data_IF_246051340965
#
_entry.id   IF_246051340965
#
_cell.length_a   1.000
_cell.length_b   1.000
_cell.length_c   1.000
_cell.angle_alpha   90.00
_cell.angle_beta   90.00
_cell.angle_gamma   90.00
#
_symmetry.space_group_name_H-M   'P 1'
#
loop_
_entity.id
_entity.type
_entity.pdbx_description
1 polymer ?
#
# COMPACT_ATOMS: atom_id res chain seq x y z
N UNK A 1 -7.92 9.27 -24.93
CA UNK A 1 -7.41 10.64 -24.48
C UNK A 1 -6.08 10.20 -24.16
N UNK A 2 -5.15 10.62 -24.46
CA UNK A 2 -3.51 10.55 -23.72
C UNK A 2 -3.42 11.58 -22.80
N UNK A 3 -3.25 10.60 -21.44
CA UNK A 3 -2.98 10.91 -20.29
C UNK A 3 -1.55 11.53 -20.04
N UNK A 4 -1.08 13.19 -19.62
CA UNK A 4 0.18 13.56 -19.44
C UNK A 4 0.80 12.06 -18.43
N UNK A 5 2.25 12.21 -19.29
CA UNK A 5 3.34 11.46 -18.37
C UNK A 5 3.74 11.91 -16.86
N UNK A 6 3.25 13.24 -16.69
CA UNK A 6 3.98 13.20 -15.26
C UNK A 6 2.60 13.65 -14.50
N UNK A 7 2.84 13.01 -12.80
CA UNK A 7 2.28 13.08 -11.60
C UNK A 7 2.86 13.92 -10.84
N UNK A 8 2.21 14.08 -10.08
CA UNK A 8 2.61 15.20 -8.65
C UNK A 8 2.20 14.16 -7.29
N UNK A 9 2.38 14.21 -6.75
CA UNK A 9 1.97 13.50 -5.41
C UNK A 9 2.18 15.02 -3.95
N UNK A 10 0.80 14.49 -3.94
CA UNK A 10 0.43 15.39 -2.26
C UNK A 10 -0.22 15.17 -1.45
N UNK A 11 0.70 14.95 -0.50
CA UNK A 11 -0.01 14.63 0.58
C UNK A 11 -1.07 15.41 1.78
N UNK A 12 -2.41 14.70 1.96
CA UNK A 12 -3.27 15.72 2.65
C UNK A 12 -2.85 16.26 3.95
N UNK A 13 -3.23 17.28 4.23
CA UNK A 13 -2.86 18.34 5.25
C UNK A 13 -3.46 18.00 6.95
N UNK A 14 -4.55 17.42 6.69
CA UNK A 14 -5.28 17.09 7.26
C UNK A 14 -5.04 15.58 8.32
N UNK A 15 -4.62 14.72 7.58
CA UNK A 15 -3.86 13.74 8.35
C UNK A 15 -2.90 13.31 8.43
N UNK A 16 -2.14 13.58 6.88
CA UNK A 16 -0.77 13.80 6.84
C UNK A 16 -0.33 12.61 6.38
N UNK A 17 -1.21 11.32 6.02
CA UNK A 17 -1.03 10.00 5.75
C UNK A 17 -1.97 9.63 4.35
N UNK A 18 -2.69 10.45 4.01
CA UNK A 18 -3.33 10.48 2.76
C UNK A 18 -2.66 11.04 1.80
N UNK A 19 -2.83 10.34 0.72
CA UNK A 19 -1.71 10.80 -0.99
C UNK A 19 -2.76 11.09 -1.95
N UNK A 20 -2.55 12.25 -2.50
CA UNK A 20 -3.22 12.21 -3.93
C UNK A 20 -2.27 12.43 -5.05
N UNK A 21 -2.67 11.74 -6.24
CA UNK A 21 -2.09 11.49 -7.42
C UNK A 21 -2.26 12.84 -8.64
N UNK A 22 -1.90 13.54 -8.64
CA UNK A 22 -2.30 14.61 -9.88
C UNK A 22 -1.85 13.98 -11.25
N UNK A 23 -2.68 14.53 -12.26
CA UNK A 23 -2.08 14.53 -13.60
C UNK A 23 -1.37 16.39 -13.35
N UNK A 24 -0.65 16.35 -14.85
CA UNK A 24 -0.52 17.87 -14.71
C UNK A 24 -1.40 18.87 -14.98
N UNK A 25 -2.91 18.67 -15.17
CA UNK A 25 -3.65 19.50 -15.52
C UNK A 25 -4.22 19.78 -13.93
N UNK A 26 -3.61 18.96 -12.63
CA UNK A 26 -4.16 19.35 -11.69
C UNK A 26 -5.31 18.54 -11.32
N UNK A 27 -4.95 17.58 -11.65
CA UNK A 27 -7.14 16.47 -11.79
C UNK A 27 -6.43 15.39 -10.66
N UNK A 28 -7.27 15.14 -9.84
CA UNK A 28 -6.96 13.80 -8.82
C UNK A 28 -7.65 12.25 -9.47
N UNK A 29 -6.23 11.71 -9.63
CA UNK A 29 -6.39 10.13 -10.52
C UNK A 29 -6.34 9.20 -9.39
N UNK A 30 -5.86 9.58 -8.43
CA UNK A 30 -5.32 8.19 -7.76
C UNK A 30 -5.54 8.91 -5.85
N UNK A 31 -5.54 8.05 -5.29
CA UNK A 31 -5.71 8.26 -3.44
C UNK A 31 -5.20 6.96 -2.77
N UNK A 32 -4.50 7.16 -2.32
CA UNK A 32 -3.65 6.09 -1.37
C UNK A 32 -3.28 6.73 0.28
N UNK A 33 -3.11 5.29 0.72
CA UNK A 33 -2.45 5.81 2.41
C UNK A 33 -1.70 5.25 2.63
N UNK A 34 -0.49 5.85 3.73
CA UNK A 34 0.35 5.10 3.73
C UNK A 34 0.38 5.58 5.40
N UNK A 35 0.88 4.33 6.28
CA UNK A 35 0.43 4.62 7.59
C UNK A 35 1.60 4.07 7.97
N UNK A 36 2.15 5.03 9.22
CA UNK A 36 3.14 4.36 10.15
C UNK A 36 2.71 3.73 11.22
N UNK A 37 1.51 3.89 11.54
CA UNK A 37 0.93 3.33 12.95
C UNK A 37 0.93 1.82 12.45
N UNK A 38 0.77 1.10 13.67
CA UNK A 38 0.77 -0.90 13.87
C UNK A 38 -0.79 -1.22 13.59
N UNK A 39 -0.86 -2.38 13.11
CA UNK A 39 -2.11 -2.12 12.39
C UNK A 39 -2.32 -3.34 12.89
N UNK A 40 -3.15 -3.42 13.59
CA UNK A 40 -4.23 -4.51 14.87
C UNK A 40 -4.13 -5.89 14.05
N UNK A 41 -4.67 -5.74 12.85
CA UNK A 41 -4.68 -6.58 11.59
C UNK A 41 -3.81 -7.76 11.23
N UNK A 42 -2.29 -6.99 11.31
CA UNK A 42 -1.10 -7.45 10.91
C UNK A 42 -0.53 -8.03 12.10
N UNK A 43 -0.65 -7.31 13.69
CA UNK A 43 -0.53 -7.58 14.75
C UNK A 43 -0.91 -9.00 15.35
N UNK A 44 -2.25 -8.80 14.89
CA UNK A 44 -2.98 -10.51 15.73
C UNK A 44 -2.10 -11.96 15.21
N UNK A 45 -1.32 -12.10 14.16
CA UNK A 45 -0.81 -13.00 13.37
C UNK A 45 -1.25 -13.27 12.24
N UNK A 46 -0.37 -14.07 11.57
CA UNK A 46 -0.10 -14.58 10.33
C UNK A 46 -0.53 -15.87 9.65
N UNK A 47 -1.19 -16.44 8.74
CA UNK A 47 -0.97 -17.75 8.63
C UNK A 47 0.46 -17.87 7.48
N UNK A 48 1.39 -17.96 8.09
CA UNK A 48 2.88 -17.75 7.25
C UNK A 48 3.54 -17.04 8.05
N UNK A 49 4.48 -15.89 7.33
CA UNK A 49 5.69 -14.89 8.03
C UNK A 49 5.66 -13.80 7.35
N UNK A 50 5.37 -12.35 7.94
CA UNK A 50 6.03 -11.77 7.56
C UNK A 50 7.93 -11.38 7.64
N UNK A 51 8.53 -10.85 6.38
CA UNK A 51 10.01 -10.48 6.22
C UNK A 51 10.74 -9.66 7.61
N UNK A 52 9.66 -8.65 8.28
CA UNK A 52 10.03 -8.21 9.16
C UNK A 52 9.15 -8.50 10.68
N UNK A 53 10.50 -8.09 11.61
CA UNK A 53 9.35 -8.75 12.78
C UNK A 53 8.30 -7.73 13.62
N UNK A 54 7.36 -8.06 13.62
CA UNK A 54 6.03 -8.01 14.22
C UNK A 54 6.20 -7.59 15.59
N UNK A 55 6.12 -5.79 15.73
CA UNK A 55 6.06 -5.52 17.51
C UNK A 55 7.16 -5.07 18.09
N UNK A 56 7.91 -4.82 16.83
CA UNK A 56 9.51 -4.06 16.94
C UNK A 56 9.40 -2.94 17.53
N UNK A 57 9.89 -2.31 18.16
CA UNK A 57 9.79 -0.85 18.95
C UNK A 57 11.31 -0.19 18.76
N UNK A 58 11.40 1.04 17.73
CA UNK A 58 10.01 1.57 16.72
C UNK A 58 9.62 0.69 15.85
N UNK A 59 8.66 0.53 15.13
CA UNK A 59 8.18 -0.16 14.10
C UNK A 59 8.35 0.07 13.32
N UNK A 60 8.73 -1.39 12.38
CA UNK A 60 10.01 -1.12 11.06
C UNK A 60 9.20 -1.11 9.74
N UNK A 61 7.79 -1.59 10.21
CA UNK A 61 7.44 -1.24 8.33
C UNK A 61 6.34 -0.20 8.48
N UNK A 62 5.96 0.08 6.92
CA UNK A 62 4.84 1.53 7.05
C UNK A 62 3.91 0.38 5.59
N UNK A 63 2.55 0.94 5.92
CA UNK A 63 1.30 -0.01 5.55
C UNK A 63 0.86 0.81 4.23
N UNK A 64 1.10 0.39 3.18
CA UNK A 64 -0.15 0.59 2.23
C UNK A 64 -1.52 0.39 2.32
N UNK A 65 -2.57 0.98 1.87
CA UNK A 65 -3.61 0.34 2.07
C UNK A 65 -4.44 1.84 1.08
N UNK A 66 -5.80 1.34 0.73
CA UNK A 66 -6.77 2.06 0.45
C UNK A 66 -6.38 2.94 -0.50
N UNK A 67 -5.85 1.96 -1.88
CA UNK A 67 -5.65 2.51 -3.30
C UNK A 67 -6.62 2.29 -3.57
N UNK A 68 -7.18 3.81 -4.54
CA UNK A 68 -8.36 3.96 -5.27
C UNK A 68 -7.67 4.35 -6.33
N UNK A 69 -7.69 3.98 -7.82
CA UNK A 69 -7.32 5.33 -9.03
C UNK A 69 -8.67 4.61 -10.22
N UNK A 70 -8.55 5.96 -10.21
CA UNK A 70 -9.76 6.56 -11.32
C UNK A 70 -9.56 5.87 -12.65
N UNK A 71 -10.79 4.76 -13.06
CA UNK A 71 -11.49 3.93 -14.21
C UNK A 71 -10.36 4.45 -15.53
N UNK A 72 -10.22 5.92 -15.77
CA UNK A 72 -9.89 6.32 -17.12
C UNK A 72 -8.65 6.13 -17.55
N UNK A 73 -7.41 6.21 -16.02
CA UNK A 73 -6.29 5.84 -15.97
C UNK A 73 -5.76 4.69 -15.56
N UNK A 74 -6.61 3.71 -15.39
CA UNK A 74 -6.05 2.22 -14.85
C UNK A 74 -5.26 1.57 -15.96
N UNK A 75 -4.35 0.86 -15.98
CA UNK A 75 -3.37 0.40 -16.61
C UNK A 75 -2.92 1.06 -16.97
N UNK A 76 -2.09 2.08 -16.15
CA UNK A 76 -1.32 3.75 -17.73
C UNK A 76 -0.02 4.21 -15.92
N UNK A 77 0.43 2.96 -15.74
CA UNK A 77 1.16 3.49 -14.74
C UNK A 77 1.47 4.01 -13.41
N UNK A 78 -0.30 4.08 -12.84
CA UNK A 78 -0.48 4.95 -11.53
C UNK A 78 -0.35 3.89 -10.61
N UNK A 79 -0.61 2.87 -10.75
CA UNK A 79 -0.49 2.00 -9.68
C UNK A 79 1.33 1.63 -9.16
N UNK A 80 1.75 1.68 -10.40
CA UNK A 80 3.60 1.39 -10.28
C UNK A 80 3.91 2.66 -9.25
N UNK A 81 2.86 4.02 -9.91
CA UNK A 81 3.67 5.20 -9.57
C UNK A 81 3.41 5.14 -7.86
N UNK A 82 2.51 5.00 -7.46
CA UNK A 82 1.73 4.42 -6.13
C UNK A 82 2.69 3.63 -5.58
N UNK A 83 3.14 2.72 -5.76
CA UNK A 83 3.72 1.74 -5.24
C UNK A 83 4.97 2.05 -4.80
N UNK A 84 5.76 2.87 -6.10
CA UNK A 84 7.06 3.52 -5.71
C UNK A 84 7.16 5.18 -4.83
N UNK A 85 6.10 5.31 -5.07
CA UNK A 85 6.05 6.33 -4.08
C UNK A 85 5.82 5.97 -2.75
N UNK A 86 5.04 4.78 -2.14
CA UNK A 86 4.87 4.86 -1.34
C UNK A 86 6.30 4.02 -0.44
N UNK A 87 6.95 3.11 -1.43
CA UNK A 87 8.30 3.02 -0.47
C UNK A 87 9.11 4.19 -0.53
N UNK A 88 8.59 5.26 -1.20
CA UNK A 88 9.69 6.63 -1.06
C UNK A 88 8.88 7.26 0.16
N UNK A 89 8.22 7.14 0.43
CA UNK A 89 7.39 7.86 1.91
C UNK A 89 7.71 6.97 2.92
N UNK A 90 7.58 5.85 2.81
CA UNK A 90 8.27 4.71 3.59
C UNK A 90 9.50 4.81 4.26
N UNK A 91 10.87 5.22 3.31
CA UNK A 91 12.13 4.77 3.57
C UNK A 91 12.42 6.59 4.22
N UNK A 92 11.65 7.87 3.60
CA UNK A 92 12.15 8.66 4.42
C UNK A 92 11.42 9.09 5.44
N UNK A 93 10.49 7.93 6.14
CA UNK A 93 10.01 7.85 7.37
C UNK A 93 10.79 6.89 8.03
N UNK A 94 11.92 6.77 7.61
CA UNK A 94 12.61 5.33 8.44
C UNK A 94 12.19 4.14 8.68
N UNK A 95 11.21 4.18 7.70
CA UNK A 95 10.93 2.55 7.97
C UNK A 95 11.45 1.49 6.98
N UNK A 96 11.61 0.43 7.13
CA UNK A 96 12.78 -0.66 6.60
C UNK A 96 11.97 -1.68 5.53
N UNK A 97 10.22 -1.27 5.50
CA UNK A 97 9.74 -2.02 4.62
C UNK A 97 8.56 -1.43 4.48
N UNK A 98 8.22 -2.19 3.65
CA UNK A 98 6.41 -1.64 3.33
C UNK A 98 5.58 -2.48 3.29
N UNK A 99 4.55 -2.65 3.82
CA UNK A 99 3.46 -4.28 4.09
C UNK A 99 2.04 -3.35 3.21
N UNK A 100 1.64 -4.50 2.93
CA UNK A 100 0.37 -4.50 2.08
C UNK A 100 -0.47 -5.74 2.37
N UNK A 101 -2.19 -5.59 2.02
CA UNK A 101 -2.84 -6.85 2.05
C UNK A 101 -4.18 -6.48 1.23
N UNK A 102 -4.34 -7.67 0.62
CA UNK A 102 -4.96 -7.72 -0.83
C UNK A 102 -6.47 -8.50 -0.52
N UNK A 103 -7.30 -8.48 -1.10
CA UNK A 103 -8.34 -9.83 -1.09
C UNK A 103 -7.78 -10.65 -1.85
N UNK A 104 -7.74 -11.73 -1.73
CA UNK A 104 -6.93 -13.14 -2.44
C UNK A 104 -7.48 -13.10 -4.35
N UNK A 105 -8.49 -12.61 -4.44
CA UNK A 105 -9.08 -12.67 -5.95
C UNK A 105 -8.54 -11.48 -6.32
N UNK A 106 -8.17 -10.30 -6.31
CA UNK A 106 -7.72 -9.24 -6.81
C UNK A 106 -6.26 -9.35 -7.54
N UNK A 107 -6.80 -9.87 -8.76
CA UNK A 107 -5.11 -10.37 -9.48
C UNK A 107 -4.42 -8.76 -10.06
N UNK A 108 -5.36 -7.94 -10.60
CA UNK A 108 -4.44 -6.53 -10.67
C UNK A 108 -3.45 -6.45 -9.66
N UNK A 109 -3.70 -5.98 -8.69
CA UNK A 109 -3.14 -5.44 -7.30
C UNK A 109 -1.91 -6.51 -7.08
N UNK A 110 -1.88 -8.41 -7.48
CA UNK A 110 -1.11 -9.16 -6.80
C UNK A 110 -0.07 -8.88 -8.10
N UNK A 111 -0.33 -9.02 -9.29
CA UNK A 111 0.36 -8.56 -10.00
C UNK A 111 1.47 -7.40 -10.29
N UNK A 112 0.64 -6.59 -9.71
CA UNK A 112 1.51 -5.29 -9.35
C UNK A 112 2.29 -5.25 -8.62
N UNK A 113 2.07 -5.64 -7.22
CA UNK A 113 2.81 -5.90 -5.74
C UNK A 113 4.10 -7.01 -6.18
N UNK A 114 3.78 -7.83 -6.79
CA UNK A 114 4.61 -8.85 -7.17
C UNK A 114 5.91 -8.53 -7.79
N UNK A 115 5.29 -7.47 -9.16
CA UNK A 115 6.38 -7.25 -10.33
C UNK A 115 7.47 -5.80 -9.64
N UNK A 116 6.86 -5.14 -8.43
CA UNK A 116 7.46 -4.03 -8.18
C UNK A 116 8.25 -4.82 -6.62
N UNK A 117 8.80 -6.47 -6.75
CA UNK A 117 9.34 -7.09 -5.45
C UNK A 117 8.70 -7.28 -4.50
N UNK A 118 7.64 -7.31 -3.89
CA UNK A 118 6.61 -7.64 -2.95
C UNK A 118 6.90 -9.24 -2.52
N UNK A 119 6.87 -9.45 -1.34
CA UNK A 119 6.88 -11.02 -1.17
C UNK A 119 5.55 -11.11 -0.70
N UNK A 120 5.23 -12.87 -1.14
CA UNK A 120 3.63 -12.85 -0.74
C UNK A 120 4.06 -13.74 0.53
N UNK A 121 3.62 -13.27 1.85
CA UNK A 121 3.86 -13.49 3.15
C UNK A 121 2.85 -14.80 3.88
N UNK A 122 1.49 -14.71 3.65
CA UNK A 122 1.06 -15.57 3.74
C UNK A 122 -0.46 -14.80 4.07
N UNK A 123 -1.83 -15.48 4.72
CA UNK A 123 -3.10 -14.76 5.14
C UNK A 123 -2.93 -14.91 6.24
N UNK A 124 -3.55 -13.05 6.09
CA UNK A 124 -4.26 -13.00 7.57
C UNK A 124 -5.98 -12.36 7.61
N UNK A 125 -6.40 -12.52 8.92
CA UNK A 125 -7.77 -12.11 9.11
C UNK A 125 -8.03 -10.63 9.26
N UNK A 126 -9.02 -10.15 8.53
CA UNK A 126 -9.15 -8.61 8.76
C UNK A 126 -10.64 -8.88 9.24
N UNK A 127 -11.15 -8.24 10.08
CA UNK A 127 -12.39 -7.28 10.56
C UNK A 127 -13.03 -6.36 9.71
N UNK A 128 -13.99 -6.95 9.13
CA UNK A 128 -14.88 -5.72 8.76
C UNK A 128 -15.92 -5.27 9.78
N UNK A 129 -16.63 -4.21 9.07
CA UNK A 129 -17.75 -2.49 10.26
C UNK A 129 -18.46 -4.15 10.96
N UNK A 130 -18.74 -4.78 10.48
CA UNK A 130 -19.86 -5.84 11.17
C UNK A 130 -18.93 -7.29 12.11
N UNK A 131 -17.87 -6.91 12.35
CA UNK A 131 -17.22 -7.81 13.06
C UNK A 131 -16.58 -9.40 12.47
N UNK A 132 -17.03 -9.59 11.45
CA UNK A 132 -16.62 -10.66 10.85
C UNK A 132 -15.17 -11.02 9.69
N UNK A 133 -14.84 -11.73 9.91
CA UNK A 133 -12.81 -12.00 9.50
C UNK A 133 -13.47 -12.32 8.32
N UNK A 134 -12.79 -12.03 7.44
CA UNK A 134 -12.21 -12.29 5.90
C UNK A 134 -10.80 -12.24 5.50
N UNK A 135 -10.22 -13.34 4.72
CA UNK A 135 -8.99 -13.52 4.53
C UNK A 135 -8.39 -12.30 3.43
N UNK A 136 -6.99 -12.11 3.80
CA UNK A 136 -6.53 -11.04 2.94
C UNK A 136 -5.11 -11.83 2.80
N UNK A 137 -4.54 -12.16 1.18
CA UNK A 137 -3.24 -11.94 1.11
C UNK A 137 -2.05 -10.87 1.11
N UNK A 138 -1.35 -11.35 2.25
CA UNK A 138 -0.23 -10.30 2.87
C UNK A 138 1.08 -10.22 2.08
N UNK A 139 1.45 -9.28 2.19
CA UNK A 139 2.70 -8.81 0.84
C UNK A 139 3.56 -7.81 2.13
N UNK A 140 4.94 -8.23 1.61
CA UNK A 140 5.66 -7.14 2.12
C UNK A 140 7.11 -6.95 1.74
N UNK A 141 7.43 -5.66 0.89
CA UNK A 141 8.49 -5.35 0.23
C UNK A 141 10.03 -4.93 1.69
N UNK A 142 10.58 -5.92 1.82
CA UNK A 142 11.90 -5.18 2.26
C UNK A 142 13.09 -4.27 1.59
N UNK A 143 12.70 -3.29 2.34
CA UNK A 143 14.39 -2.17 1.46
C UNK A 143 16.35 -2.71 1.71
N UNK A 144 16.92 -2.52 0.52
CA UNK A 144 18.00 -3.37 1.36
C UNK A 144 18.50 -1.84 1.86
#
# INVERSE_FOLDING_TARGET
KKYPSSRRLTRSVKDGSTYVVENAQGQMIAVFVVSFAADKNYERGIKGEWVTDTGASPQQYAELHWVVVDKPVRRRGVGSFIVDSACRVAREGSRVSVRADIYPENEPMRWLLETRGFKFCGTIQVRDAFGREKPRSAYELRFR
#
